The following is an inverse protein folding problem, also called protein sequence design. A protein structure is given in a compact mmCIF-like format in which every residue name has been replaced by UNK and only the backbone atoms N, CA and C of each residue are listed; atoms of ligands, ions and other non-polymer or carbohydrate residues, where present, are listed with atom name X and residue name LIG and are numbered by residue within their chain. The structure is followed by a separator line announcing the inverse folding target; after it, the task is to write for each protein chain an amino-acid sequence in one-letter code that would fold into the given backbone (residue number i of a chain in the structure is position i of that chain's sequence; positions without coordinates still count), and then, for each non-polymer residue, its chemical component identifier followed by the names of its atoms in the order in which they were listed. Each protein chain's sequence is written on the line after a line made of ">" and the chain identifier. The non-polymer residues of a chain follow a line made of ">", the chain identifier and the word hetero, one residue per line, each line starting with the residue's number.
data_IF_168843261057
#
_entry.id   IF_168843261057
#
_cell.length_a   1.000
_cell.length_b   1.000
_cell.length_c   1.000
_cell.angle_alpha   90.00
_cell.angle_beta   90.00
_cell.angle_gamma   90.00
#
_symmetry.space_group_name_H-M   'P 1'
#
loop_
_entity.id
_entity.type
_entity.pdbx_description
1 polymer ?
#
# COMPACT_ATOMS: atom_id res chain seq x y z
N UNK A 1 5.82 8.09 0.16
CA UNK A 1 4.99 6.94 0.65
C UNK A 1 5.31 5.82 -0.28
N UNK A 2 5.44 5.63 -1.69
CA UNK A 2 5.62 4.52 -2.55
C UNK A 2 6.94 3.71 -1.57
N UNK A 3 8.42 4.38 -1.30
CA UNK A 3 9.20 3.39 -0.83
C UNK A 3 9.18 2.90 0.61
N UNK A 4 8.16 3.51 1.68
CA UNK A 4 7.80 3.22 2.71
C UNK A 4 6.53 2.60 2.79
N UNK A 5 5.28 2.17 1.68
CA UNK A 5 4.03 1.21 1.91
C UNK A 5 3.85 0.92 0.86
N UNK A 6 4.59 0.61 -0.32
CA UNK A 6 3.95 0.29 -1.68
C UNK A 6 5.24 -0.55 -2.41
N UNK A 7 6.27 -0.41 -1.48
CA UNK A 7 7.71 -1.17 -2.20
C UNK A 7 7.78 -2.14 -2.27
N UNK A 8 6.73 -3.10 -1.68
CA UNK A 8 6.59 -4.30 -2.14
C UNK A 8 5.34 -4.48 -3.44
N UNK A 9 4.63 -3.75 -3.76
CA UNK A 9 3.77 -3.71 -4.75
C UNK A 9 4.32 -3.32 -5.95
N UNK A 10 5.41 -2.63 -6.00
CA UNK A 10 6.02 -2.08 -7.15
C UNK A 10 7.68 -3.59 -7.24
N UNK A 11 8.02 -4.14 -6.49
CA UNK A 11 8.45 -5.35 -6.62
C UNK A 11 7.82 -6.53 -6.91
N UNK A 12 6.60 -6.42 -6.96
CA UNK A 12 5.91 -7.73 -7.32
C UNK A 12 5.76 -7.82 -9.20
N UNK A 13 5.42 -6.57 -9.30
CA UNK A 13 5.33 -5.89 -10.94
C UNK A 13 6.76 -6.51 -10.92
N UNK A 14 8.07 -6.09 -11.04
CA UNK A 14 9.22 -5.85 -11.31
C UNK A 14 9.87 -7.23 -10.78
N UNK A 15 9.35 -8.42 -10.38
CA UNK A 15 9.54 -10.16 -10.31
C UNK A 15 8.65 -10.08 -11.16
N UNK A 16 7.46 -10.65 -11.99
CA UNK A 16 6.58 -10.23 -12.70
C UNK A 16 7.52 -10.62 -13.82
N UNK A 17 7.56 -9.48 -13.83
CA UNK A 17 8.60 -8.81 -15.16
C UNK A 17 10.32 -9.42 -15.20
N UNK A 18 10.17 -10.24 -14.25
CA UNK A 18 11.66 -10.44 -13.59
C UNK A 18 13.08 -11.05 -15.51
N UNK A 19 13.91 -10.48 -16.08
CA UNK A 19 14.62 -10.42 -16.96
C UNK A 19 13.88 -9.35 -18.09
N UNK A 20 13.24 -8.52 -17.45
CA UNK A 20 12.65 -7.54 -18.62
C UNK A 20 12.60 -6.38 -17.69
N UNK A 21 13.68 -5.63 -18.04
CA UNK A 21 13.83 -3.87 -17.21
C UNK A 21 13.13 -2.93 -17.70
N UNK A 22 12.35 -2.32 -16.90
CA UNK A 22 11.57 -0.80 -17.14
C UNK A 22 12.42 0.04 -18.33
N UNK A 23 11.72 0.78 -19.43
CA UNK A 23 12.29 1.54 -20.23
C UNK A 23 12.16 3.11 -19.65
N UNK A 24 10.92 3.29 -19.69
CA UNK A 24 10.27 4.89 -18.72
C UNK A 24 9.68 4.46 -18.18
N UNK A 25 9.21 5.08 -16.66
CA UNK A 25 8.44 5.85 -15.78
C UNK A 25 7.97 6.82 -15.81
N UNK A 26 6.75 7.47 -15.94
CA UNK A 26 5.92 8.27 -15.47
C UNK A 26 4.57 8.12 -13.99
N UNK A 27 4.78 9.32 -13.69
CA UNK A 27 4.02 9.28 -11.80
C UNK A 27 3.67 10.61 -11.89
N UNK A 28 2.59 10.47 -11.52
CA UNK A 28 1.23 11.43 -11.06
C UNK A 28 1.18 11.46 -9.33
N UNK A 29 0.95 12.35 -8.76
CA UNK A 29 0.31 12.30 -7.24
C UNK A 29 0.91 13.63 -6.20
N UNK A 30 0.08 13.91 -5.30
CA UNK A 30 0.13 15.21 -4.54
C UNK A 30 -0.35 14.50 -3.42
N UNK A 31 -0.27 15.88 -2.31
CA UNK A 31 -1.21 15.69 -0.92
C UNK A 31 -2.61 16.51 -1.53
N UNK A 32 -4.08 15.44 -1.31
CA UNK A 32 -4.91 16.40 -2.01
C UNK A 32 -6.08 16.31 -0.90
N UNK A 33 -6.03 15.49 -0.29
CA UNK A 33 -6.76 15.34 0.80
C UNK A 33 -6.53 15.34 2.61
N UNK A 34 -5.30 15.61 2.74
CA UNK A 34 -5.32 15.86 3.98
C UNK A 34 -3.99 17.08 4.00
N UNK A 35 -5.06 18.31 3.33
CA UNK A 35 -4.35 19.68 3.12
C UNK A 35 -5.52 21.15 4.38
N UNK A 36 -5.12 21.91 4.60
CA UNK A 36 -6.30 22.99 5.58
C UNK A 36 -7.66 22.94 4.50
N UNK A 37 -7.44 22.86 3.38
CA UNK A 37 -8.41 23.30 2.71
C UNK A 37 -9.57 22.54 2.58
N UNK A 38 -9.06 21.00 3.05
CA UNK A 38 -9.70 20.03 3.15
C UNK A 38 -10.44 19.63 4.35
N UNK A 39 -10.28 20.32 5.44
CA UNK A 39 -10.27 20.15 6.61
C UNK A 39 -11.98 21.15 6.88
N UNK A 40 -12.91 19.75 7.53
CA UNK A 40 -14.39 20.39 7.98
C UNK A 40 -14.10 21.64 8.55
N UNK A 41 -15.31 22.50 8.14
CA UNK A 41 -15.38 23.89 8.53
C UNK A 41 -15.53 23.51 10.08
N UNK A 42 -14.91 24.87 10.95
CA UNK A 42 -14.78 25.19 11.95
C UNK A 42 -13.52 24.06 12.76
N UNK A 43 -13.00 23.12 12.09
CA UNK A 43 -11.97 22.39 12.56
C UNK A 43 -10.72 23.30 13.40
N UNK A 44 -10.76 22.49 14.79
CA UNK A 44 -9.20 22.84 15.21
C UNK A 44 -7.96 22.24 14.69
N UNK A 45 -7.12 22.45 15.80
CA UNK A 45 -5.94 22.63 15.25
C UNK A 45 -5.09 20.84 16.15
N UNK A 46 -6.45 20.31 17.44
CA UNK A 46 -6.47 19.86 18.19
C UNK A 46 -7.16 19.11 18.32
N UNK A 47 -7.94 17.87 18.15
CA UNK A 47 -9.16 16.57 18.08
C UNK A 47 -9.28 16.96 19.47
N UNK A 48 -8.80 16.80 20.97
CA UNK A 48 -9.19 16.55 22.12
C UNK A 48 -9.56 18.66 22.81
N UNK A 49 -8.86 18.94 22.16
CA UNK A 49 -8.99 19.96 23.18
C UNK A 49 -9.19 21.55 21.92
N UNK A 50 -9.50 21.25 21.30
CA UNK A 50 -10.29 22.68 20.74
C UNK A 50 -10.69 22.84 18.77
N UNK A 51 -11.55 21.06 18.82
CA UNK A 51 -11.60 21.02 17.65
C UNK A 51 -13.83 20.69 17.42
N UNK A 52 -13.92 22.09 17.50
CA UNK A 52 -15.65 21.96 17.46
C UNK A 52 -16.33 20.89 16.28
N UNK A 53 -15.30 20.90 15.46
CA UNK A 53 -15.83 19.60 13.83
C UNK A 53 -16.12 17.85 14.62
N UNK A 54 -15.10 18.21 15.92
CA UNK A 54 -14.58 16.80 16.42
C UNK A 54 -15.69 15.71 16.03
N UNK A 55 -17.09 15.47 16.33
CA UNK A 55 -18.02 14.75 16.24
C UNK A 55 -18.38 14.17 14.57
N UNK A 56 -18.24 15.45 13.76
CA UNK A 56 -18.71 15.17 12.43
C UNK A 56 -17.19 14.98 11.40
N UNK A 57 -16.36 14.90 12.04
CA UNK A 57 -14.95 14.63 11.50
C UNK A 57 -14.59 13.26 11.01
N UNK A 58 -14.62 12.95 10.03
CA UNK A 58 -14.42 10.96 9.92
C UNK A 58 -12.92 10.81 10.19
N UNK A 59 -11.70 11.58 10.55
CA UNK A 59 -10.47 11.99 10.56
C UNK A 59 -10.69 12.28 12.16
N UNK A 60 -11.42 12.12 13.49
CA UNK A 60 -11.28 12.42 14.80
C UNK A 60 -10.61 11.83 15.30
N UNK A 61 -8.92 12.20 16.01
CA UNK A 61 -8.16 11.40 16.57
C UNK A 61 -9.20 10.68 18.17
N UNK A 62 -10.21 11.37 18.26
CA UNK A 62 -10.86 10.99 19.63
C UNK A 62 -11.49 9.81 18.98
N UNK A 63 -12.21 9.85 17.82
CA UNK A 63 -12.96 8.54 17.53
C UNK A 63 -12.38 7.38 16.55
N UNK A 64 -11.52 8.27 16.32
CA UNK A 64 -10.45 6.77 15.91
C UNK A 64 -9.55 5.94 16.50
N UNK A 65 -9.01 6.81 17.35
CA UNK A 65 -7.96 6.13 18.32
C UNK A 65 -8.21 5.61 19.50
N UNK A 66 -9.32 6.01 20.33
CA UNK A 66 -9.70 5.77 21.68
C UNK A 66 -11.28 5.34 21.51
N UNK A 67 -12.46 5.73 20.83
CA UNK A 67 -14.29 5.28 20.89
C UNK A 67 -14.14 4.28 20.16
N UNK A 68 -13.85 4.19 18.75
CA UNK A 68 -13.90 3.00 17.64
C UNK A 68 -12.12 3.04 17.19
N UNK A 69 -11.33 1.70 17.77
CA UNK A 69 -10.24 1.54 17.62
C UNK A 69 -9.67 0.63 16.45
N UNK A 70 -11.14 0.29 15.37
CA UNK A 70 -10.85 -0.16 14.59
C UNK A 70 -10.35 -0.12 13.22
N UNK A 71 -9.34 1.40 13.34
CA UNK A 71 -8.41 1.86 12.29
C UNK A 71 -7.69 2.33 13.19
N UNK A 72 -5.99 1.97 12.62
CA UNK A 72 -4.85 2.89 13.07
C UNK A 72 -4.31 2.54 14.07
N UNK A 73 -5.24 2.15 15.70
CA UNK A 73 -4.77 2.63 16.42
C UNK A 73 -4.42 1.60 16.77
N UNK A 74 -3.62 0.37 16.72
CA UNK A 74 -2.59 -0.42 16.81
C UNK A 74 -1.58 -0.11 16.37
N UNK A 75 -1.37 0.83 15.23
CA UNK A 75 0.15 1.51 15.00
C UNK A 75 0.23 2.58 15.58
N UNK A 76 -0.65 3.43 16.00
CA UNK A 76 -0.95 4.78 17.28
C UNK A 76 -0.25 4.60 18.38
N UNK A 77 -1.07 3.17 19.00
CA UNK A 77 -0.29 2.89 20.70
C UNK A 77 1.24 2.35 20.66
N UNK A 78 1.49 1.66 19.26
CA UNK A 78 2.44 0.85 19.37
C UNK A 78 3.67 2.01 19.07
N UNK A 79 3.44 3.19 18.16
CA UNK A 79 4.63 3.99 18.19
C UNK A 79 4.57 5.45 19.25
N UNK A 80 3.50 5.47 19.92
CA UNK A 80 3.39 6.12 21.38
C UNK A 80 4.30 5.52 22.21
N UNK A 81 5.02 4.81 22.37
CA UNK A 81 5.90 4.29 23.00
C UNK A 81 5.46 4.05 24.61
N UNK A 82 4.15 3.94 24.81
CA UNK A 82 3.93 3.41 25.58
C UNK A 82 3.32 2.05 25.61
N UNK A 83 3.42 0.85 26.69
CA UNK A 83 3.20 -0.23 26.41
C UNK A 83 1.51 -0.55 27.17
N UNK A 84 0.65 -0.73 26.45
CA UNK A 84 -0.47 -0.80 27.29
C UNK A 84 -1.13 0.08 27.51
N UNK A 85 -1.68 1.09 27.02
CA UNK A 85 -2.22 2.65 27.63
C UNK A 85 -3.33 2.60 28.39
N UNK A 86 -3.85 2.46 29.44
CA UNK A 86 -5.47 2.78 30.02
C UNK A 86 -6.08 3.80 29.05
N UNK A 87 -7.39 3.94 29.45
CA UNK A 87 -8.43 4.94 28.26
C UNK A 87 -7.67 6.17 28.97
N UNK A 88 -7.67 6.25 29.92
CA UNK A 88 -7.48 7.59 30.69
C UNK A 88 -5.58 8.32 29.99
N UNK A 89 -4.73 7.09 30.58
CA UNK A 89 -3.15 7.82 29.63
C UNK A 89 -3.57 7.97 28.06
N UNK A 90 -4.41 7.32 27.04
CA UNK A 90 -4.68 7.58 25.89
C UNK A 90 -5.24 8.60 25.76
N UNK A 91 -6.28 9.44 26.43
CA UNK A 91 -6.82 10.44 26.80
C UNK A 91 -5.71 11.47 27.14
N UNK A 92 -4.81 11.35 27.89
CA UNK A 92 -3.99 12.34 28.71
C UNK A 92 -2.97 12.29 27.51
N UNK A 93 -2.18 11.43 26.68
CA UNK A 93 -1.62 11.68 25.78
C UNK A 93 -1.89 12.41 24.33
N UNK A 94 -3.38 12.25 24.06
CA UNK A 94 -3.57 12.57 23.10
C UNK A 94 -4.46 14.31 23.48
N UNK A 95 -4.45 14.59 24.64
CA UNK A 95 -4.54 16.26 24.96
C UNK A 95 -3.30 16.96 25.39
N UNK A 96 -2.05 15.86 24.80
CA UNK A 96 -0.78 16.93 24.73
C UNK A 96 -1.01 17.30 23.42
N UNK A 97 -0.12 18.77 23.51
CA UNK A 97 -0.62 19.57 22.30
C UNK A 97 1.19 19.62 21.44
N UNK A 98 1.87 19.06 22.06
CA UNK A 98 3.34 18.65 21.31
C UNK A 98 3.40 16.73 21.04
N UNK A 99 1.84 16.21 21.71
CA UNK A 99 1.84 14.82 20.91
C UNK A 99 1.39 14.78 19.42
N UNK A 100 2.35 14.05 18.66
CA UNK A 100 2.36 14.09 17.03
C UNK A 100 0.61 13.84 16.77
N UNK A 101 0.38 12.76 17.60
CA UNK A 101 -1.18 12.28 17.64
C UNK A 101 -2.10 12.96 18.13
N UNK A 102 -1.78 13.86 18.76
CA UNK A 102 -3.12 14.78 19.28
C UNK A 102 -3.32 15.86 17.76
N UNK A 103 -2.62 16.06 16.87
CA UNK A 103 -3.08 17.43 16.07
C UNK A 103 -3.77 16.87 14.89
N UNK A 104 -4.76 17.80 14.36
CA UNK A 104 -5.56 17.73 12.84
C UNK A 104 -4.77 17.04 12.11
N UNK A 105 -5.24 15.90 11.44
CA UNK A 105 -4.37 15.68 10.34
C UNK A 105 -4.58 16.64 8.86
N UNK A 106 -5.16 17.37 8.89
CA UNK A 106 -5.45 18.30 8.00
C UNK A 106 -4.65 19.53 7.81
N UNK A 107 -3.52 19.80 9.41
CA UNK A 107 -3.06 21.08 9.82
C UNK A 107 -1.44 20.07 10.09
N UNK A 108 -1.25 19.13 9.55
CA UNK A 108 -0.11 18.65 9.85
C UNK A 108 0.64 18.85 8.89
N UNK A 109 0.82 19.50 7.82
CA UNK A 109 1.79 20.26 7.29
C UNK A 109 2.26 18.48 6.05
N UNK A 110 1.76 17.83 6.09
CA UNK A 110 2.42 16.18 5.29
C UNK A 110 2.56 16.80 4.12
N UNK A 111 3.76 16.05 4.08
CA UNK A 111 4.59 16.04 2.47
C UNK A 111 5.05 14.99 1.85
N UNK A 112 4.35 13.68 2.57
CA UNK A 112 4.24 12.50 2.26
C UNK A 112 3.22 12.50 0.85
N UNK A 113 2.98 12.27 -0.46
CA UNK A 113 2.09 12.43 -0.94
C UNK A 113 0.42 11.40 -0.30
N UNK A 114 -0.53 11.61 -0.92
CA UNK A 114 -1.89 10.72 -0.24
C UNK A 114 -2.42 10.00 -1.00
N UNK A 115 -1.96 10.06 -2.57
CA UNK A 115 -2.30 9.15 -3.54
C UNK A 115 -1.26 9.71 -4.61
N UNK A 116 -1.02 8.99 -5.96
CA UNK A 116 -0.02 8.69 -6.48
C UNK A 116 -0.32 7.52 -7.46
N UNK A 117 -0.01 7.75 -9.28
CA UNK A 117 -0.44 6.67 -10.39
C UNK A 117 0.64 6.85 -10.91
N UNK A 118 1.18 6.13 -11.36
CA UNK A 118 2.44 5.40 -11.84
C UNK A 118 1.81 4.66 -13.16
N UNK A 119 2.84 4.88 -14.60
CA UNK A 119 2.91 4.38 -15.43
C UNK A 119 4.42 3.77 -15.91
N UNK A 120 4.50 2.42 -16.63
CA UNK A 120 5.77 2.33 -16.43
C UNK A 120 5.50 0.85 -17.66
N UNK A 121 6.38 1.48 -18.67
CA UNK A 121 6.96 0.84 -20.28
C UNK A 121 7.86 -0.28 -19.59
N UNK A 122 7.89 -1.47 -20.10
CA UNK A 122 9.16 -1.78 -20.41
C UNK A 122 9.92 -2.36 -21.51
N UNK A 123 11.08 -3.05 -21.77
CA UNK A 123 11.84 -3.14 -22.93
C UNK A 123 11.24 -4.24 -23.63
N UNK A 124 10.58 -4.81 -23.11
CA UNK A 124 9.98 -5.84 -24.57
C UNK A 124 9.04 -4.74 -25.35
N UNK A 125 8.04 -4.12 -24.90
CA UNK A 125 7.04 -3.60 -25.20
C UNK A 125 5.55 -3.53 -24.20
N UNK A 126 5.66 -4.46 -22.98
CA UNK A 126 5.14 -4.90 -21.96
C UNK A 126 4.76 -3.45 -21.40
N UNK A 127 3.77 -2.99 -20.34
CA UNK A 127 3.17 -1.84 -19.35
C UNK A 127 2.82 -2.13 -18.37
N UNK A 128 3.21 -1.41 -17.42
CA UNK A 128 2.61 -1.91 -16.04
C UNK A 128 1.96 -0.21 -15.54
N UNK A 129 1.00 -0.57 -14.63
CA UNK A 129 0.27 0.86 -13.96
C UNK A 129 0.26 0.49 -12.00
N UNK A 130 0.49 1.32 -11.81
CA UNK A 130 0.02 1.45 -10.03
C UNK A 130 -1.04 2.57 -9.52
N UNK A 131 -1.49 2.07 -8.72
CA UNK A 131 -2.19 3.63 -8.40
C UNK A 131 -2.09 2.92 -6.89
N UNK A 132 -1.10 4.08 -5.94
CA UNK A 132 -1.90 3.98 -4.29
C UNK A 132 -2.68 5.37 -3.81
N UNK A 133 -3.38 4.88 -3.33
CA UNK A 133 -4.59 5.66 -2.58
C UNK A 133 -5.05 5.57 -1.61
N UNK A 134 -4.73 6.89 -0.92
CA UNK A 134 -5.08 7.16 0.74
C UNK A 134 -6.36 7.55 1.15
N UNK A 135 -7.05 7.54 2.01
CA UNK A 135 -8.48 8.13 2.22
C UNK A 135 -9.76 6.38 2.23
N UNK A 136 -8.77 5.69 1.42
CA UNK A 136 -9.64 4.75 1.03
C UNK A 136 -11.17 3.85 2.60
N UNK A 137 -12.41 3.81 2.29
CA UNK A 137 -12.99 3.21 2.95
C UNK A 137 -12.66 2.17 3.69
N UNK A 138 -11.84 1.18 2.75
CA UNK A 138 -10.96 0.03 3.56
C UNK A 138 -9.95 -0.13 3.09
N UNK A 139 -8.70 -0.63 3.35
CA UNK A 139 -7.61 -1.83 3.11
C UNK A 139 -7.49 -2.59 1.80
N UNK A 140 -6.77 -2.59 1.19
CA UNK A 140 -6.84 -3.29 -0.58
C UNK A 140 -6.43 -3.18 -1.30
N UNK A 141 -5.43 -4.36 -1.52
CA UNK A 141 -4.74 -4.82 -2.54
C UNK A 141 -4.99 -5.40 -4.01
N UNK A 142 -5.46 -5.05 -5.15
CA UNK A 142 -5.84 -5.40 -6.73
C UNK A 142 -4.67 -6.01 -7.10
N UNK A 143 -4.81 -6.82 -7.98
CA UNK A 143 -3.76 -7.12 -8.84
C UNK A 143 -4.44 -7.81 -9.96
N UNK A 144 -4.14 -7.49 -11.28
CA UNK A 144 -4.31 -7.93 -13.26
C UNK A 144 -3.38 -7.94 -14.19
N UNK A 145 -3.19 -8.93 -14.26
CA UNK A 145 -2.42 -9.99 -14.92
C UNK A 145 -3.01 -10.21 -15.87
N UNK A 146 -2.78 -9.68 -17.10
CA UNK A 146 -3.28 -9.68 -18.66
C UNK A 146 -1.72 -10.26 -19.85
N UNK A 147 -1.88 -11.37 -20.12
CA UNK A 147 -0.94 -11.48 -21.12
C UNK A 147 -1.84 -12.37 -22.23
N UNK A 148 -0.97 -12.66 -23.29
CA UNK A 148 -1.84 -13.27 -25.13
C UNK A 148 -2.45 -14.34 -24.56
N UNK A 149 -2.83 -14.70 -23.49
CA UNK A 149 -3.42 -16.27 -23.46
C UNK A 149 -4.48 -16.48 -22.16
N UNK A 150 -4.73 -14.91 -21.87
CA UNK A 150 -5.49 -14.75 -20.44
C UNK A 150 -5.53 -13.83 -20.16
N UNK A 151 -5.79 -13.84 -18.39
CA UNK A 151 -5.73 -13.12 -17.07
C UNK A 151 -5.92 -13.50 -15.56
N UNK A 152 -4.98 -13.39 -15.12
CA UNK A 152 -5.45 -13.31 -13.86
C UNK A 152 -5.82 -11.94 -12.96
N UNK A 153 -6.98 -12.09 -12.18
CA UNK A 153 -7.57 -10.54 -11.42
C UNK A 153 -7.44 -11.39 -9.65
N UNK A 154 -6.68 -11.03 -8.82
CA UNK A 154 -7.20 -11.15 -7.39
C UNK A 154 -7.20 -9.99 -6.68
N UNK A 155 -7.56 -10.35 -5.68
CA UNK A 155 -8.17 -9.57 -4.15
C UNK A 155 -7.43 -10.20 -3.16
N UNK A 156 -6.61 -9.13 -2.48
CA UNK A 156 -5.63 -9.85 -1.50
C UNK A 156 -6.52 -10.05 -0.09
N UNK A 157 -7.47 -9.27 -0.25
CA UNK A 157 -8.71 -9.50 1.22
C UNK A 157 -9.38 -10.50 1.16
N UNK A 158 -9.52 -11.05 -0.21
CA UNK A 158 -10.48 -12.17 -0.21
C UNK A 158 -10.09 -13.62 -0.23
N UNK A 159 -8.83 -13.33 -0.46
CA UNK A 159 -7.68 -14.52 -0.27
C UNK A 159 -7.87 -15.85 -1.46
N UNK A 160 -8.15 -14.87 -2.52
CA UNK A 160 -8.19 -15.68 -3.83
C UNK A 160 -8.10 -15.10 -5.00
N UNK A 161 -8.10 -15.58 -6.20
CA UNK A 161 -7.73 -14.90 -7.56
C UNK A 161 -8.53 -15.58 -8.59
N UNK A 162 -9.10 -15.32 -9.51
CA UNK A 162 -9.14 -16.14 -11.07
C UNK A 162 -8.53 -16.22 -11.39
N UNK A 163 -7.88 -17.22 -12.11
CA UNK A 163 -7.26 -17.18 -13.46
C UNK A 163 -8.49 -17.82 -15.06
N UNK A 164 -8.35 -16.65 -15.91
CA UNK A 164 -9.33 -17.10 -17.26
C UNK A 164 -8.29 -16.94 -18.01
N UNK A 165 -8.52 -18.01 -18.79
CA UNK A 165 -7.60 -18.29 -20.49
C UNK A 165 -8.74 -18.07 -22.05
N UNK A 166 -8.08 -17.59 -22.82
CA UNK A 166 -8.61 -17.23 -23.94
C UNK A 166 -9.01 -18.71 -24.30
N UNK A 167 -10.40 -19.03 -24.53
CA UNK A 167 -10.62 -20.36 -24.84
C UNK A 167 -11.78 -20.42 -25.74
N UNK A 168 -11.63 -20.16 -27.15
CA UNK A 168 -12.64 -19.68 -28.26
C UNK A 168 -14.13 -21.07 -28.21
N UNK A 169 -13.67 -22.34 -27.89
CA UNK A 169 -14.04 -23.74 -27.64
C UNK A 169 -15.12 -23.68 -26.47
N UNK A 170 -15.20 -22.99 -25.53
CA UNK A 170 -16.03 -22.73 -24.17
C UNK A 170 -16.90 -21.78 -24.37
N UNK A 171 -17.90 -21.93 -23.66
CA UNK A 171 -19.09 -20.91 -23.72
C UNK A 171 -18.37 -19.53 -23.15
N UNK A 172 -18.81 -18.40 -24.27
CA UNK A 172 -18.11 -17.16 -23.82
C UNK A 172 -16.71 -16.61 -24.30
N UNK A 173 -16.33 -17.89 -24.84
CA UNK A 173 -14.85 -17.84 -25.26
C UNK A 173 -13.95 -18.15 -24.58
N UNK A 174 -14.15 -18.58 -23.19
CA UNK A 174 -13.07 -18.05 -22.12
C UNK A 174 -13.22 -19.56 -21.21
N UNK A 175 -11.88 -19.65 -20.48
CA UNK A 175 -12.27 -20.99 -19.19
C UNK A 175 -12.11 -20.00 -18.32
N UNK A 176 -12.63 -20.02 -17.07
CA UNK A 176 -12.72 -19.77 -15.87
C UNK A 176 -12.31 -20.28 -14.97
N UNK A 177 -11.25 -20.24 -13.82
CA UNK A 177 -11.20 -20.66 -12.34
C UNK A 177 -10.68 -19.74 -11.24
N UNK A 178 -11.49 -20.25 -10.09
CA UNK A 178 -11.05 -19.46 -8.73
C UNK A 178 -9.71 -20.52 -8.10
N UNK A 179 -9.19 -19.59 -7.91
CA UNK A 179 -8.29 -20.23 -6.95
C UNK A 179 -7.83 -19.83 -5.47
N UNK A 180 -8.37 -20.91 -4.48
CA UNK A 180 -8.38 -20.22 -3.25
C UNK A 180 -7.56 -20.87 -2.28
N UNK A 181 -6.36 -19.30 -1.54
CA UNK A 181 -5.22 -19.27 -0.78
C UNK A 181 -5.71 -19.38 0.66
N UNK A 182 -7.08 -19.21 0.96
CA UNK A 182 -7.00 -18.75 2.33
C UNK A 182 -6.49 -19.74 3.25
N UNK A 183 -6.33 -21.19 2.81
CA UNK A 183 -5.58 -21.87 3.58
C UNK A 183 -4.01 -21.80 3.92
N UNK A 184 -3.53 -21.03 2.98
CA UNK A 184 -1.91 -20.35 2.81
C UNK A 184 -2.08 -18.94 3.63
N UNK A 185 -2.92 -18.50 3.80
CA UNK A 185 -3.10 -16.92 4.72
C UNK A 185 -3.72 -17.14 5.83
N UNK A 186 -4.45 -17.86 6.01
CA UNK A 186 -4.88 -17.98 7.31
C UNK A 186 -5.67 -16.60 8.33
N UNK A 187 -5.76 -15.90 7.38
CA UNK A 187 -6.70 -14.59 7.43
C UNK A 187 -5.84 -13.65 8.30
N UNK A 188 -4.40 -14.00 8.27
CA UNK A 188 -3.02 -13.12 8.45
C UNK A 188 -3.00 -11.80 7.35
N UNK A 189 -3.14 -10.81 8.09
CA UNK A 189 -2.96 -9.35 7.06
C UNK A 189 -1.71 -8.88 6.38
N UNK A 190 -0.76 -9.62 6.76
CA UNK A 190 0.73 -10.12 5.96
C UNK A 190 0.63 -11.59 5.06
N UNK A 191 -0.85 -12.26 5.27
CA UNK A 191 -0.77 -13.03 4.01
C UNK A 191 0.36 -14.21 4.55
N UNK A 192 0.79 -14.01 5.62
CA UNK A 192 1.73 -15.45 5.92
C UNK A 192 3.39 -14.84 4.96
N UNK A 193 3.12 -13.74 4.36
CA UNK A 193 4.48 -13.60 3.65
C UNK A 193 5.59 -13.40 4.27
N UNK A 194 5.57 -12.45 5.67
CA UNK A 194 6.76 -12.84 6.41
C UNK A 194 7.33 -14.26 7.35
N UNK A 195 6.58 -15.26 7.22
CA UNK A 195 6.83 -16.71 7.57
C UNK A 195 7.53 -16.97 6.27
N UNK A 196 7.08 -17.04 5.39
CA UNK A 196 7.45 -17.49 4.11
C UNK A 196 8.97 -16.81 3.94
N UNK A 197 9.36 -15.96 3.66
CA UNK A 197 10.47 -15.39 3.97
C UNK A 197 11.20 -15.80 4.55
N UNK A 198 11.07 -15.86 5.92
CA UNK A 198 12.08 -16.00 6.95
C UNK A 198 12.61 -17.58 6.40
N UNK A 199 11.49 -18.42 6.54
CA UNK A 199 11.96 -19.65 5.85
C UNK A 199 12.90 -19.60 4.44
N UNK A 200 12.79 -19.02 3.58
CA UNK A 200 13.29 -19.17 2.56
C UNK A 200 14.60 -18.07 2.61
N UNK A 201 14.94 -17.58 3.81
CA UNK A 201 16.66 -16.95 4.27
C UNK A 201 17.30 -18.56 5.02
N UNK A 202 16.28 -18.91 5.57
CA UNK A 202 16.83 -20.09 6.95
C UNK A 202 17.16 -21.44 5.72
N UNK A 203 16.13 -21.86 4.07
CA UNK A 203 16.36 -22.66 3.03
C UNK A 203 17.51 -21.72 2.24
N UNK A 204 17.99 -20.80 2.52
CA UNK A 204 19.24 -20.50 1.68
C UNK A 204 20.35 -20.73 2.24
N UNK A 205 20.50 -20.38 3.69
CA UNK A 205 21.46 -20.84 4.80
C UNK A 205 21.97 -22.13 4.82
N UNK A 206 20.72 -23.20 4.63
CA UNK A 206 20.99 -24.56 4.61
C UNK A 206 21.60 -24.92 3.32
N UNK A 207 21.46 -23.62 2.16
CA UNK A 207 22.12 -24.46 0.66
C UNK A 207 20.94 -25.44 0.40
N UNK A 208 19.68 -24.94 0.36
CA UNK A 208 17.85 -26.36 -0.11
C UNK A 208 18.19 -25.03 -1.37
N UNK A 209 17.30 -25.67 -1.96
CA UNK A 209 16.63 -25.15 -3.51
C UNK A 209 15.98 -23.75 -3.08
N UNK A 210 15.92 -22.88 -3.47
CA UNK A 210 15.53 -21.52 -3.31
C UNK A 210 14.16 -21.54 -3.81
N UNK A 211 13.31 -20.59 -3.15
CA UNK A 211 11.79 -21.08 -3.54
C UNK A 211 11.67 -20.24 -4.85
N UNK A 212 10.33 -20.57 -5.75
CA UNK A 212 10.50 -19.77 -6.80
C UNK A 212 9.84 -18.35 -6.52
N UNK A 213 9.85 -17.77 -5.05
CA UNK A 213 9.54 -16.60 -4.42
C UNK A 213 10.61 -15.54 -4.60
N UNK A 214 11.91 -16.71 -4.47
CA UNK A 214 13.43 -15.74 -3.90
C UNK A 214 13.74 -15.12 -4.81
N UNK A 215 13.94 -13.93 -4.48
CA UNK A 215 14.67 -12.45 -5.48
C UNK A 215 16.11 -12.02 -5.01
N UNK A 216 17.10 -11.76 -6.02
CA UNK A 216 18.09 -11.06 -5.98
C UNK A 216 18.39 -10.08 -5.41
N UNK A 217 19.47 -9.32 -4.57
CA UNK A 217 19.15 -8.09 -4.46
C UNK A 217 19.56 -7.35 -5.77
N UNK A 218 19.50 -7.89 -6.97
CA UNK A 218 19.59 -7.37 -7.96
C UNK A 218 18.20 -6.90 -8.28
N UNK A 219 17.06 -8.05 -8.34
CA UNK A 219 16.01 -7.67 -8.49
C UNK A 219 15.52 -6.92 -7.85
N UNK A 220 15.43 -6.77 -6.05
CA UNK A 220 15.11 -5.75 -5.82
C UNK A 220 15.59 -4.21 -5.59
N UNK A 221 16.31 -4.21 -6.57
CA UNK A 221 17.27 -3.04 -7.20
C UNK A 221 16.33 -2.68 -8.28
N UNK A 222 15.50 -3.15 -8.80
CA UNK A 222 15.14 -2.72 -10.08
C UNK A 222 13.77 -1.70 -9.18
N UNK A 223 12.87 -2.34 -8.12
CA UNK A 223 11.76 -1.77 -7.90
C UNK A 223 12.12 -0.85 -6.90
N UNK A 224 12.94 -0.63 -6.20
CA UNK A 224 13.47 0.76 -5.70
C UNK A 224 13.99 1.53 -6.77
N UNK A 225 14.59 1.46 -7.90
CA UNK A 225 15.21 2.34 -8.75
C UNK A 225 14.08 3.02 -9.56
N UNK A 226 12.21 1.87 -9.77
CA UNK A 226 11.32 2.23 -10.13
C UNK A 226 10.54 3.34 -9.28
N UNK A 227 10.76 3.39 -7.94
CA UNK A 227 10.22 4.23 -6.87
C UNK A 227 11.02 5.68 -7.14
N UNK A 228 12.35 5.78 -7.08
CA UNK A 228 12.77 6.80 -7.16
C UNK A 228 12.41 7.41 -8.26
N UNK A 229 12.46 6.92 -9.72
CA UNK A 229 12.29 7.34 -10.94
C UNK A 229 10.51 7.84 -11.21
N UNK A 230 9.89 7.00 -9.94
CA UNK A 230 8.12 7.38 -9.96
C UNK A 230 8.64 8.27 -9.31
N UNK A 231 9.28 8.96 -8.62
CA UNK A 231 9.27 10.23 -7.37
C UNK A 231 9.97 11.52 -8.16
N UNK A 232 10.96 11.11 -9.12
CA UNK A 232 11.86 12.55 -10.22
C UNK A 232 10.41 12.54 -10.80
N UNK A 233 9.73 11.64 -11.75
CA UNK A 233 8.33 12.21 -12.88
C UNK A 233 7.75 12.86 -12.16
N UNK A 234 6.94 12.62 -10.89
CA UNK A 234 6.35 13.28 -10.03
C UNK A 234 6.73 14.82 -9.99
N UNK A 235 7.84 14.89 -9.39
CA UNK A 235 8.16 16.36 -8.66
C UNK A 235 8.59 17.28 -10.69
N UNK A 236 8.66 16.57 -11.33
CA UNK A 236 9.06 16.97 -12.84
C UNK A 236 6.96 17.40 -13.51
N UNK A 237 6.34 16.98 -12.69
CA UNK A 237 4.96 17.19 -13.05
C UNK A 237 4.71 16.11 -14.10
N UNK A 238 5.59 15.01 -13.89
CA UNK A 238 4.52 13.73 -14.89
C UNK A 238 5.57 13.20 -15.92
N UNK A 239 6.63 14.43 -16.25
CA UNK A 239 7.08 13.91 -17.17
C UNK A 239 8.02 12.49 -17.23
N UNK A 240 7.98 11.87 -18.43
CA UNK A 240 8.71 10.30 -18.87
C UNK A 240 10.24 10.58 -18.00
N UNK A 241 10.30 9.90 -17.21
CA UNK A 241 11.74 9.82 -16.98
C UNK A 241 12.61 7.92 -17.80
N UNK A 242 13.11 8.16 -18.06
CA UNK A 242 13.71 7.19 -18.65
C UNK A 242 14.61 6.32 -17.46
N UNK A 243 14.43 4.71 -17.68
CA UNK A 243 15.35 3.88 -16.57
C UNK A 243 16.56 3.88 -16.74
#
# INVERSE_FOLDING_TARGET
>A
MLLSKCSHDLDIMAWLMKGNLPKTVASVGSVFQFIPEMAPENAGTHCLNNCPAERSCAYSAKRLYIENPQRWANNIWHDSGVSQPTAEEKIRLLSEADNPYSRCVYRCGLKIVDHQSILIAFSDGATGTFSMNGGAAASGRNIHITGTKGEIIGNFESQQFSVRLIKPEHPGGQLSRIVDVSADQLGNPHGNGDQAVVQDFFSLLRGEAASFCCTTLADSMVGHRLVFLAEESREKGGESVRY
#
